data_IF_309422029507
#
_entry.id   IF_309422029507
#
_cell.length_a   1.000
_cell.length_b   1.000
_cell.length_c   1.000
_cell.angle_alpha   90.00
_cell.angle_beta   90.00
_cell.angle_gamma   90.00
#
_symmetry.space_group_name_H-M   'P 1'
#
loop_
_entity.id
_entity.type
_entity.pdbx_description
1 polymer ?
#
# COMPACT_ATOMS: atom_id res chain seq x y z
N UNK A 1 9.15 6.87 -21.59
CA UNK A 1 10.16 7.40 -20.28
C UNK A 1 9.42 7.05 -19.24
N UNK A 2 9.91 6.31 -18.63
CA UNK A 2 9.38 6.17 -17.60
C UNK A 2 10.59 6.55 -16.23
N UNK A 3 9.87 7.81 -15.84
CA UNK A 3 10.66 8.57 -14.52
C UNK A 3 11.84 7.52 -13.65
N UNK A 4 13.34 8.03 -14.28
CA UNK A 4 14.02 7.67 -12.92
C UNK A 4 13.56 8.60 -11.99
N UNK A 5 13.17 7.76 -10.33
CA UNK A 5 12.56 8.35 -9.20
C UNK A 5 13.38 9.75 -9.20
N UNK A 6 12.46 11.09 -8.95
CA UNK A 6 13.52 11.75 -8.82
C UNK A 6 13.81 12.22 -7.79
N UNK A 7 14.72 11.66 -6.78
CA UNK A 7 15.31 11.37 -5.89
C UNK A 7 16.12 12.74 -6.04
N UNK A 8 16.69 13.18 -7.49
CA UNK A 8 17.79 14.70 -7.22
C UNK A 8 16.77 15.21 -7.62
N UNK A 9 15.58 15.89 -7.89
CA UNK A 9 14.68 16.97 -7.42
C UNK A 9 14.33 17.08 -5.91
N UNK A 10 14.24 16.00 -5.04
CA UNK A 10 14.35 16.18 -4.01
C UNK A 10 14.98 17.01 -3.03
N UNK A 11 14.36 18.01 -2.11
CA UNK A 11 15.10 18.99 -1.27
C UNK A 11 15.99 17.85 -0.60
N UNK A 12 17.07 18.22 -0.06
CA UNK A 12 17.83 18.31 0.94
C UNK A 12 17.09 17.79 2.26
N UNK A 13 16.26 18.35 2.70
CA UNK A 13 15.19 18.28 4.09
C UNK A 13 14.06 16.76 3.62
N UNK A 14 13.70 16.36 2.61
CA UNK A 14 13.18 15.39 2.15
C UNK A 14 14.03 14.38 1.74
N UNK A 15 15.08 14.37 1.41
CA UNK A 15 16.20 13.30 1.40
C UNK A 15 16.60 12.92 2.51
N UNK A 16 16.61 13.70 3.99
CA UNK A 16 17.17 13.61 4.59
C UNK A 16 15.48 12.86 6.17
N UNK A 17 14.70 13.25 5.32
CA UNK A 17 13.26 12.60 6.60
C UNK A 17 13.49 11.00 5.79
N UNK A 18 13.24 10.75 4.28
CA UNK A 18 13.27 9.93 3.31
C UNK A 18 14.40 8.54 4.43
N UNK A 19 15.64 9.11 4.75
CA UNK A 19 16.41 8.05 5.08
C UNK A 19 16.49 7.79 6.85
N UNK A 20 16.15 9.20 7.50
CA UNK A 20 15.28 8.99 8.72
C UNK A 20 14.19 8.04 9.30
N UNK A 21 13.32 8.19 7.86
CA UNK A 21 11.91 7.21 8.09
C UNK A 21 12.68 5.70 7.46
N UNK A 22 13.20 5.64 6.69
CA UNK A 22 13.46 4.60 6.38
C UNK A 22 14.02 3.52 7.50
N UNK A 23 15.39 4.20 8.25
CA UNK A 23 16.20 3.85 9.01
C UNK A 23 15.08 3.96 10.36
N UNK A 24 14.46 4.51 10.60
CA UNK A 24 13.39 4.56 11.98
C UNK A 24 12.78 3.06 11.57
N UNK A 25 12.11 2.88 10.48
CA UNK A 25 11.32 1.84 10.22
C UNK A 25 11.49 0.68 10.41
N UNK A 26 12.97 0.62 9.54
CA UNK A 26 13.70 -0.68 10.08
C UNK A 26 14.31 -1.24 11.24
N UNK A 27 14.81 -0.04 11.88
CA UNK A 27 14.46 -0.46 13.38
C UNK A 27 13.47 -0.78 14.38
N UNK A 28 11.71 -0.21 14.00
CA UNK A 28 10.58 -0.74 14.74
C UNK A 28 10.38 -1.83 13.75
N UNK A 29 10.89 -2.29 12.95
CA UNK A 29 10.07 -3.65 12.36
C UNK A 29 10.99 -4.66 12.73
N UNK A 30 12.23 -3.80 13.42
CA UNK A 30 13.01 -5.38 14.04
C UNK A 30 13.09 -5.55 15.97
N UNK A 31 12.98 -4.19 16.14
CA UNK A 31 11.93 -4.25 17.65
C UNK A 31 10.81 -4.94 17.86
N UNK A 32 9.68 -4.62 16.76
CA UNK A 32 8.71 -5.48 16.72
C UNK A 32 8.55 -7.26 16.55
N UNK A 33 9.52 -7.11 15.65
CA UNK A 33 9.87 -8.47 15.54
C UNK A 33 10.27 -9.18 17.17
N UNK A 34 11.41 -8.73 17.43
CA UNK A 34 12.38 -9.13 18.87
C UNK A 34 11.01 -9.50 19.79
N UNK A 35 10.42 -8.16 20.11
CA UNK A 35 9.14 -8.35 20.70
C UNK A 35 8.40 -9.11 20.37
N UNK A 36 7.68 -9.69 19.77
CA UNK A 36 7.25 -10.86 18.95
C UNK A 36 7.25 -12.32 19.41
N UNK A 37 8.19 -12.29 19.72
CA UNK A 37 9.55 -13.41 20.11
C UNK A 37 9.63 -14.67 18.72
N UNK A 38 9.98 -13.71 17.50
CA UNK A 38 10.58 -14.77 16.03
C UNK A 38 12.03 -14.21 16.01
N UNK A 39 12.37 -15.15 17.19
CA UNK A 39 14.20 -15.62 16.99
C UNK A 39 13.79 -17.73 17.09
N UNK A 40 13.12 -18.09 15.92
CA UNK A 40 14.09 -19.20 15.22
C UNK A 40 13.68 -19.41 13.94
N UNK A 41 15.27 -19.60 12.97
CA UNK A 41 15.19 -20.54 12.07
C UNK A 41 16.24 -20.77 12.61
N UNK A 42 17.09 -22.05 12.38
CA UNK A 42 18.20 -22.90 12.66
C UNK A 42 18.93 -22.38 11.80
N UNK A 43 20.01 -21.34 12.00
CA UNK A 43 21.60 -21.02 11.47
C UNK A 43 22.08 -22.60 11.13
N UNK A 44 22.11 -22.87 9.76
CA UNK A 44 22.99 -24.91 9.51
C UNK A 44 24.02 -23.25 9.47
N UNK A 45 24.90 -24.39 10.66
CA UNK A 45 26.64 -23.99 10.84
C UNK A 45 27.11 -24.22 9.19
N UNK A 46 28.23 -22.75 9.42
CA UNK A 46 29.23 -22.84 8.38
C UNK A 46 29.53 -21.72 8.32
N UNK A 47 30.60 -20.90 8.63
CA UNK A 47 31.40 -19.67 8.43
C UNK A 47 30.83 -18.20 8.87
N UNK A 48 31.74 -17.77 10.74
CA UNK A 48 31.59 -16.74 11.02
C UNK A 48 31.75 -15.70 9.89
N UNK A 49 30.86 -14.96 9.34
CA UNK A 49 31.14 -13.17 9.18
C UNK A 49 30.10 -12.29 9.22
N UNK A 50 30.23 -11.28 10.23
CA UNK A 50 28.44 -10.61 10.34
C UNK A 50 27.97 -10.44 8.96
N UNK A 51 26.74 -10.17 8.47
CA UNK A 51 26.29 -9.36 7.68
C UNK A 51 25.93 -8.05 8.09
N UNK A 52 26.86 -7.00 7.97
CA UNK A 52 26.92 -6.25 7.96
C UNK A 52 25.32 -5.02 7.17
N UNK A 53 24.89 -4.03 7.61
CA UNK A 53 24.06 -3.71 7.00
C UNK A 53 24.22 -3.22 5.64
N UNK A 54 23.50 -3.57 4.72
CA UNK A 54 23.65 -3.18 2.98
C UNK A 54 22.72 -2.21 2.54
N UNK A 55 22.01 -1.70 3.43
CA UNK A 55 20.39 -1.01 3.69
C UNK A 55 20.91 0.63 3.54
N UNK A 56 21.43 0.87 3.95
CA UNK A 56 22.26 2.52 4.31
C UNK A 56 23.11 3.26 3.41
N UNK A 57 24.12 2.74 3.04
CA UNK A 57 25.60 2.23 2.17
C UNK A 57 24.78 2.39 0.94
N UNK A 58 23.97 1.67 0.16
CA UNK A 58 23.44 1.51 -0.85
C UNK A 58 22.48 2.79 -1.54
N UNK A 59 21.83 3.44 0.05
CA UNK A 59 20.99 4.57 -0.25
C UNK A 59 22.27 5.73 -0.52
N UNK A 60 23.25 5.97 0.43
CA UNK A 60 24.62 6.75 0.62
C UNK A 60 25.24 6.76 -0.80
N UNK A 61 24.91 5.34 -1.29
CA UNK A 61 26.27 5.37 -2.51
C UNK A 61 25.56 5.74 -3.61
N UNK A 62 24.07 5.86 -3.22
CA UNK A 62 22.97 6.35 -4.80
C UNK A 62 23.03 7.87 -4.71
N UNK A 63 23.88 8.52 -3.40
CA UNK A 63 23.80 10.37 -3.49
C UNK A 63 24.84 10.93 -3.78
N UNK A 64 26.29 9.69 -3.75
CA UNK A 64 27.69 10.48 -3.88
C UNK A 64 28.04 10.45 -5.79
N UNK A 65 27.04 9.66 -6.28
CA UNK A 65 27.30 9.45 -7.51
C UNK A 65 28.86 8.81 -8.06
N UNK A 66 28.89 8.04 -7.26
CA UNK A 66 30.14 7.19 -7.59
C UNK A 66 29.73 5.96 -8.52
N UNK A 67 30.49 5.16 -9.67
CA UNK A 67 29.54 4.49 -11.03
C UNK A 67 29.88 3.26 -9.79
N UNK A 68 29.33 1.95 -9.43
CA UNK A 68 29.72 0.69 -9.56
C UNK A 68 29.77 0.30 -10.95
N UNK A 69 31.53 -0.12 -10.92
CA UNK A 69 32.30 -0.95 -11.94
C UNK A 69 31.26 -1.74 -12.78
N UNK A 70 31.53 -1.78 -13.66
CA UNK A 70 30.26 -3.14 -14.54
C UNK A 70 31.78 -3.73 -15.70
N UNK A 71 31.38 -4.98 -15.59
CA UNK A 71 31.52 -5.76 -16.39
C UNK A 71 31.04 -5.41 -18.02
N UNK A 72 31.82 -5.34 -19.02
CA UNK A 72 31.60 -5.28 -20.11
C UNK A 72 30.54 -6.02 -20.34
N UNK A 73 29.34 -6.31 -21.31
CA UNK A 73 28.79 -6.68 -22.91
C UNK A 73 28.42 -5.84 -23.60
N UNK A 74 28.64 -6.21 -24.95
CA UNK A 74 28.44 -6.07 -26.16
C UNK A 74 27.04 -5.66 -26.74
N UNK A 75 26.91 -4.37 -27.70
CA UNK A 75 25.56 -4.15 -27.62
C UNK A 75 24.87 -4.60 -28.79
N UNK A 76 23.93 -4.09 -27.92
CA UNK A 76 22.03 -4.49 -28.71
C UNK A 76 21.48 -3.33 -28.98
N UNK A 77 20.82 -2.88 -30.24
CA UNK A 77 20.19 -1.56 -30.13
C UNK A 77 18.62 -2.09 -30.24
N UNK A 78 18.00 -1.67 -29.26
CA UNK A 78 16.45 -1.98 -28.66
C UNK A 78 15.81 -1.13 -29.93
N UNK A 79 15.12 -1.86 -30.93
CA UNK A 79 13.81 -0.88 -31.61
C UNK A 79 12.32 -0.95 -30.49
N UNK A 80 12.14 0.24 -30.34
CA UNK A 80 10.78 0.50 -29.36
C UNK A 80 9.61 -0.43 -30.21
N UNK A 81 9.15 -1.64 -29.50
CA UNK A 81 7.78 -2.00 -29.69
C UNK A 81 7.26 -1.89 -28.46
N UNK A 82 5.77 -0.61 -28.85
CA UNK A 82 5.14 -0.69 -27.94
C UNK A 82 4.47 -2.20 -27.80
N UNK A 83 4.01 -2.66 -26.60
CA UNK A 83 3.49 -4.37 -25.88
C UNK A 83 2.39 -3.58 -26.09
N UNK A 84 1.08 -3.83 -27.32
CA UNK A 84 -0.27 -4.24 -26.39
C UNK A 84 0.12 -5.21 -25.47
N UNK A 85 -0.70 -5.16 -24.94
CA UNK A 85 -1.29 -6.39 -23.73
C UNK A 85 -2.14 -6.57 -24.27
N UNK A 86 -2.39 -8.48 -24.58
CA UNK A 86 -3.56 -9.02 -24.54
C UNK A 86 -4.79 -8.69 -24.08
N UNK A 87 -5.81 -7.91 -24.84
CA UNK A 87 -7.46 -8.22 -24.17
C UNK A 87 -7.92 -9.62 -23.83
N UNK A 88 -8.01 -10.04 -22.26
CA UNK A 88 -9.07 -10.99 -21.60
C UNK A 88 -10.32 -9.83 -21.40
N UNK A 89 -11.29 -10.07 -22.42
CA UNK A 89 -12.80 -9.89 -22.02
C UNK A 89 -13.12 -10.21 -20.41
N UNK A 90 -13.17 -9.34 -19.80
CA UNK A 90 -14.18 -9.25 -18.60
C UNK A 90 -15.38 -8.68 -19.03
N UNK A 91 -16.43 -9.14 -18.34
CA UNK A 91 -17.66 -8.70 -19.17
C UNK A 91 -18.01 -7.26 -18.56
N UNK A 92 -18.35 -6.65 -19.07
CA UNK A 92 -18.82 -5.24 -18.77
C UNK A 92 -20.07 -5.23 -17.70
N UNK A 93 -18.87 -4.88 -16.46
CA UNK A 93 -19.78 -4.30 -15.41
C UNK A 93 -20.22 -2.84 -15.95
N UNK A 94 -21.86 -2.94 -15.43
CA UNK A 94 -22.46 -1.64 -15.60
C UNK A 94 -21.71 -0.21 -15.14
N UNK A 95 -21.37 0.71 -16.31
CA UNK A 95 -20.27 1.78 -15.94
C UNK A 95 -21.01 2.64 -14.84
N UNK A 96 -20.27 2.09 -13.85
CA UNK A 96 -20.60 3.26 -12.90
C UNK A 96 -19.92 4.90 -13.17
N UNK A 97 -21.12 5.28 -11.96
CA UNK A 97 -19.79 6.83 -12.32
C UNK A 97 -18.84 7.53 -12.72
N UNK A 98 -18.66 7.78 -14.30
CA UNK A 98 -17.43 8.29 -14.29
C UNK A 98 -16.26 9.43 -13.35
N UNK A 99 -15.41 9.04 -13.21
CA UNK A 99 -14.44 9.84 -12.39
C UNK A 99 -14.05 10.82 -13.19
N UNK A 100 -14.43 12.24 -11.82
CA UNK A 100 -14.07 13.16 -13.36
C UNK A 100 -12.75 14.71 -12.33
N UNK A 101 -12.24 15.36 -13.04
CA UNK A 101 -11.37 16.44 -12.57
C UNK A 101 -11.65 16.86 -11.58
N UNK A 102 -12.72 17.60 -11.88
CA UNK A 102 -13.29 18.67 -11.17
C UNK A 102 -13.53 17.91 -9.29
N UNK A 103 -14.07 16.53 -9.22
CA UNK A 103 -14.12 16.15 -8.06
C UNK A 103 -12.88 15.83 -7.53
N UNK A 104 -11.86 15.41 -8.29
CA UNK A 104 -10.39 15.30 -7.38
C UNK A 104 -10.12 16.77 -7.31
N UNK A 105 -10.37 17.98 -7.59
CA UNK A 105 -9.34 18.92 -7.36
C UNK A 105 -8.01 18.66 -7.16
N UNK A 106 -7.47 19.60 -6.46
CA UNK A 106 -5.71 19.21 -6.14
C UNK A 106 -5.13 18.10 -6.97
N UNK A 107 -5.76 17.08 -6.56
CA UNK A 107 -5.54 15.57 -7.10
C UNK A 107 -5.75 15.12 -8.55
N UNK A 108 -6.00 16.50 -9.56
CA UNK A 108 -6.48 16.06 -11.21
C UNK A 108 -5.91 15.39 -11.71
N UNK A 109 -4.15 15.71 -10.86
CA UNK A 109 -3.22 15.15 -11.40
C UNK A 109 -2.74 13.67 -11.94
N UNK A 110 -3.77 13.13 -10.85
CA UNK A 110 -3.28 11.50 -10.77
C UNK A 110 -4.82 10.99 -11.60
N UNK A 111 -5.11 11.77 -12.20
CA UNK A 111 -6.60 10.88 -12.87
C UNK A 111 -6.32 9.84 -14.20
N UNK A 112 -5.05 9.99 -14.48
CA UNK A 112 -4.83 9.29 -15.54
C UNK A 112 -4.18 7.93 -15.16
N UNK A 113 -3.52 7.82 -13.87
CA UNK A 113 -3.17 6.69 -12.91
C UNK A 113 -4.43 6.32 -12.31
N UNK A 114 -5.14 7.00 -11.89
CA UNK A 114 -6.66 6.58 -11.38
C UNK A 114 -7.29 5.74 -12.72
N UNK A 115 -7.30 6.08 -13.53
CA UNK A 115 -8.22 5.54 -14.56
C UNK A 115 -7.79 3.82 -15.44
N UNK A 116 -5.90 4.33 -15.53
CA UNK A 116 -5.27 3.20 -15.68
C UNK A 116 -5.48 1.96 -14.89
N UNK A 117 -4.88 2.30 -13.46
CA UNK A 117 -4.95 1.33 -12.44
C UNK A 117 -6.73 0.53 -12.55
N UNK A 118 -7.69 1.43 -12.56
CA UNK A 118 -9.19 1.28 -12.45
C UNK A 118 -9.67 -0.11 -13.36
N UNK A 119 -8.81 0.59 -15.08
CA UNK A 119 -9.05 -0.25 -15.87
C UNK A 119 -8.45 -1.50 -15.52
N UNK A 120 -7.57 -1.76 -15.47
CA UNK A 120 -6.72 -2.97 -15.07
C UNK A 120 -6.89 -3.24 -13.60
N UNK A 121 -7.78 -3.42 -13.30
CA UNK A 121 -8.15 -3.76 -12.09
C UNK A 121 -9.98 -4.51 -11.87
N UNK A 122 -10.01 -3.53 -12.71
CA UNK A 122 -12.49 -3.63 -12.98
C UNK A 122 -12.48 -2.97 -11.93
N UNK A 123 -11.89 -1.94 -11.11
CA UNK A 123 -12.46 -1.51 -9.87
C UNK A 123 -13.04 -0.17 -10.19
N UNK A 124 -14.15 0.09 -9.87
CA UNK A 124 -14.52 1.73 -10.42
C UNK A 124 -13.55 2.37 -9.78
N UNK A 125 -13.35 3.33 -10.67
CA UNK A 125 -12.34 4.50 -10.46
C UNK A 125 -12.93 5.74 -9.48
N UNK A 126 -13.88 5.89 -9.14
CA UNK A 126 -14.55 6.54 -8.32
C UNK A 126 -14.41 6.33 -6.69
N UNK A 127 -14.38 4.84 -6.66
CA UNK A 127 -14.08 4.29 -5.53
C UNK A 127 -12.61 3.81 -5.34
N UNK A 128 -11.83 3.70 -6.24
CA UNK A 128 -10.22 3.64 -6.14
C UNK A 128 -10.13 5.23 -5.44
N UNK A 129 -10.42 6.33 -6.39
CA UNK A 129 -9.91 7.33 -5.87
C UNK A 129 -10.59 7.47 -4.46
N UNK A 130 -11.26 7.02 -3.78
CA UNK A 130 -12.05 7.18 -2.53
C UNK A 130 -11.14 6.24 -1.77
N UNK A 131 -10.99 5.11 -1.97
CA UNK A 131 -9.60 4.44 -0.80
C UNK A 131 -8.27 5.77 -1.13
N UNK A 132 -8.00 5.89 -2.10
CA UNK A 132 -6.90 6.49 -1.99
C UNK A 132 -6.53 7.94 -1.42
N UNK A 133 -8.09 8.85 -1.32
CA UNK A 133 -7.97 9.86 -0.64
C UNK A 133 -8.56 9.43 0.75
N UNK A 134 -9.18 8.22 1.39
CA UNK A 134 -8.98 7.98 2.94
C UNK A 134 -7.73 7.73 3.11
N UNK A 135 -6.56 6.76 2.31
CA UNK A 135 -5.35 6.73 3.24
C UNK A 135 -4.26 7.69 3.54
N UNK A 136 -4.59 8.56 2.39
CA UNK A 136 -3.51 9.95 1.74
C UNK A 136 -3.22 10.47 2.90
N UNK A 137 -2.39 10.92 3.18
CA UNK A 137 -2.11 12.52 4.38
C UNK A 137 -2.17 13.26 3.30
N UNK A 138 -3.02 14.73 3.68
CA UNK A 138 -3.32 15.43 3.07
C UNK A 138 -2.80 16.97 3.20
N UNK A 139 -1.78 17.57 2.27
CA UNK A 139 -1.69 19.32 2.59
C UNK A 139 -2.78 20.00 2.98
N UNK A 140 -2.59 21.31 3.01
CA UNK A 140 -3.72 22.73 3.87
C UNK A 140 -4.73 22.65 2.46
N UNK A 141 -4.36 22.49 0.78
CA UNK A 141 -5.02 22.61 -0.46
C UNK A 141 -5.95 21.32 -0.49
N UNK A 142 -5.91 20.39 0.43
CA UNK A 142 -6.75 19.12 0.19
C UNK A 142 -5.59 18.19 -0.95
N UNK A 143 -4.67 18.06 -1.01
CA UNK A 143 -3.45 17.59 -2.12
C UNK A 143 -3.09 16.43 -1.46
N UNK A 144 -2.73 15.31 -2.00
CA UNK A 144 -2.44 13.94 -1.32
C UNK A 144 -1.10 14.07 -1.49
N UNK A 145 -0.11 13.89 0.10
CA UNK A 145 0.43 13.65 0.13
C UNK A 145 1.71 12.28 0.04
N UNK A 146 2.36 12.20 -1.41
CA UNK A 146 3.22 11.16 -1.62
C UNK A 146 4.20 10.88 -0.66
N UNK A 147 4.67 11.63 -0.34
CA UNK A 147 5.78 11.72 0.75
C UNK A 147 5.33 11.02 2.79
N UNK A 148 3.66 11.22 3.14
CA UNK A 148 3.12 10.85 3.65
C UNK A 148 4.23 9.39 4.74
N UNK A 149 3.84 9.25 5.80
CA UNK A 149 4.70 8.36 6.76
C UNK A 149 3.65 8.32 7.98
N UNK A 150 3.56 7.51 8.70
CA UNK A 150 3.48 6.94 9.73
C UNK A 150 4.15 6.97 10.98
N UNK A 151 4.31 7.85 12.04
CA UNK A 151 5.72 7.86 12.84
C UNK A 151 6.22 6.85 13.85
N UNK A 152 4.38 5.95 13.80
CA UNK A 152 4.61 4.42 14.88
C UNK A 152 4.78 3.18 13.86
N UNK A 153 4.41 3.16 12.67
CA UNK A 153 4.67 2.21 11.90
C UNK A 153 5.68 2.28 10.82
N UNK A 154 5.87 1.27 9.89
CA UNK A 154 6.38 1.40 8.40
C UNK A 154 5.68 1.91 7.46
N UNK A 155 4.44 2.49 7.43
CA UNK A 155 3.37 2.89 6.61
C UNK A 155 3.91 4.00 6.18
N UNK A 156 3.89 4.48 4.55
CA UNK A 156 3.93 5.48 4.03
C UNK A 156 3.61 5.21 2.58
N UNK A 157 3.40 6.11 2.19
CA UNK A 157 2.98 6.56 0.43
C UNK A 157 1.62 6.86 0.57
N UNK A 158 1.03 7.40 -0.35
CA UNK A 158 -0.50 7.37 -0.79
C UNK A 158 -1.42 6.59 -0.37
N UNK A 159 -1.23 5.49 -0.25
CA UNK A 159 -1.74 4.07 0.24
C UNK A 159 -1.38 3.30 1.83
N UNK A 160 -0.30 4.23 2.10
CA UNK A 160 0.35 4.31 4.00
C UNK A 160 0.75 2.59 4.07
N UNK A 161 1.15 2.03 2.75
CA UNK A 161 1.58 0.75 2.80
C UNK A 161 2.55 0.51 3.73
N UNK A 162 2.40 -0.81 4.80
CA UNK A 162 3.19 -1.43 5.14
C UNK A 162 4.35 -2.02 4.32
N UNK A 163 5.86 -2.16 4.79
CA UNK A 163 6.96 -2.64 4.43
C UNK A 163 7.01 -3.93 3.78
N UNK A 164 5.82 -4.60 4.84
CA UNK A 164 5.61 -6.23 4.79
C UNK A 164 4.80 -6.33 3.63
N UNK A 165 3.63 -5.51 3.25
CA UNK A 165 2.62 -5.76 2.64
C UNK A 165 3.02 -5.13 1.41
N UNK A 166 4.11 -4.09 1.33
CA UNK A 166 4.37 -3.81 0.22
C UNK A 166 5.09 -4.80 -0.58
N UNK A 167 6.25 -5.41 -0.06
CA UNK A 167 7.09 -6.30 -0.50
C UNK A 167 5.95 -7.85 -0.32
N UNK A 168 5.03 -7.98 -0.10
CA UNK A 168 4.25 -9.26 -0.75
C UNK A 168 3.38 -8.66 -1.64
N UNK A 169 2.84 -7.49 -2.51
CA UNK A 169 2.30 -6.92 -3.18
C UNK A 169 3.50 -7.24 -4.61
N UNK A 170 4.88 -6.52 -4.33
CA UNK A 170 5.84 -7.16 -5.49
C UNK A 170 6.13 -8.73 -5.39
N UNK A 171 5.99 -9.33 -4.42
CA UNK A 171 6.42 -10.91 -4.84
C UNK A 171 4.92 -11.85 -5.48
N UNK A 172 3.83 -11.23 -5.20
CA UNK A 172 2.19 -11.51 -5.84
C UNK A 172 2.40 -11.50 -7.13
N UNK A 173 2.16 -12.53 -7.81
CA UNK A 173 2.19 -13.01 -9.77
C UNK A 173 0.67 -11.99 -9.55
N UNK A 174 0.93 -11.18 -10.80
CA UNK A 174 -0.66 -10.71 -11.57
C UNK A 174 -1.02 -9.10 -10.59
N UNK A 175 0.27 -8.89 -10.07
CA UNK A 175 -0.04 -7.14 -9.21
C UNK A 175 1.04 -6.45 -10.19
N UNK A 176 0.82 -4.95 -10.32
CA UNK A 176 1.80 -4.28 -11.02
C UNK A 176 3.19 -4.12 -10.39
N UNK A 177 3.17 -4.24 -8.90
CA UNK A 177 4.56 -4.07 -8.73
C UNK A 177 5.68 -5.34 -8.62
N UNK A 178 4.12 -6.44 -8.58
CA UNK A 178 5.31 -7.70 -9.55
C UNK A 178 5.82 -7.61 -10.68
N UNK A 179 5.08 -7.43 -11.43
CA UNK A 179 5.68 -6.79 -13.25
C UNK A 179 6.73 -5.58 -12.84
N UNK A 180 6.47 -5.00 -12.24
CA UNK A 180 7.79 -4.09 -11.83
C UNK A 180 8.82 -4.67 -11.31
N UNK A 181 8.83 -5.57 -10.61
CA UNK A 181 10.06 -5.91 -9.35
C UNK A 181 10.66 -7.00 -10.86
N UNK A 182 9.75 -8.13 -11.71
CA UNK A 182 10.31 -8.86 -12.50
C UNK A 182 11.18 -8.08 -13.67
N UNK A 183 10.49 -7.46 -14.28
CA UNK A 183 10.92 -6.19 -15.16
C UNK A 183 12.58 -5.54 -14.48
N UNK A 184 12.55 -5.23 -13.14
CA UNK A 184 13.84 -4.75 -12.75
C UNK A 184 14.45 -5.48 -12.30
N UNK A 185 14.53 -7.22 -12.14
CA UNK A 185 15.52 -7.94 -11.58
C UNK A 185 15.55 -8.23 -10.61
N UNK A 186 14.22 -7.74 -9.69
CA UNK A 186 14.46 -7.50 -7.95
C UNK A 186 13.87 -8.51 -7.43
N UNK A 187 13.32 -9.75 -8.16
CA UNK A 187 13.21 -11.31 -7.34
C UNK A 187 13.87 -12.40 -7.85
N UNK A 188 13.94 -12.91 -6.70
CA UNK A 188 14.44 -14.42 -7.03
C UNK A 188 14.32 -15.45 -7.67
N UNK A 189 14.77 -16.51 -8.17
CA UNK A 189 13.90 -17.56 -8.74
C UNK A 189 12.53 -18.36 -7.71
N UNK A 190 12.37 -17.87 -6.58
CA UNK A 190 11.39 -18.22 -6.09
C UNK A 190 10.15 -16.85 -6.11
N UNK A 191 10.34 -16.00 -6.89
CA UNK A 191 9.82 -15.16 -6.91
C UNK A 191 9.81 -14.24 -5.51
N UNK A 192 10.89 -14.34 -4.74
CA UNK A 192 10.89 -13.16 -3.28
C UNK A 192 11.72 -12.17 -3.68
N UNK A 193 11.85 -11.06 -3.07
CA UNK A 193 12.21 -10.06 -3.31
C UNK A 193 13.84 -9.82 -2.44
N UNK A 194 14.34 -9.74 -3.81
CA UNK A 194 16.24 -9.79 -3.23
C UNK A 194 16.50 -8.77 -2.13
N UNK A 195 17.37 -9.18 -1.19
CA UNK A 195 17.56 -8.37 0.26
C UNK A 195 18.07 -7.14 -0.16
N UNK A 196 19.01 -6.84 -1.39
CA UNK A 196 20.22 -6.24 -2.05
C UNK A 196 18.92 -4.94 -2.73
N UNK A 197 17.66 -5.21 -3.09
CA UNK A 197 16.83 -4.29 -3.95
C UNK A 197 15.77 -3.74 -3.01
N UNK A 198 15.59 -4.44 -1.61
CA UNK A 198 14.90 -4.09 -0.46
C UNK A 198 14.40 -2.35 -0.57
N UNK A 199 15.42 -1.75 -0.42
CA UNK A 199 15.03 -0.23 -0.54
C UNK A 199 14.44 0.40 -1.41
N UNK A 200 15.41 -0.09 -2.66
CA UNK A 200 14.81 0.50 -3.93
C UNK A 200 13.12 0.26 -4.01
N UNK A 201 13.05 -1.15 -4.12
CA UNK A 201 11.22 -1.60 -3.91
C UNK A 201 10.52 -0.58 -2.88
N UNK A 202 11.18 -0.85 -1.26
CA UNK A 202 10.09 0.23 -0.47
C UNK A 202 10.18 1.79 -1.40
N UNK A 203 11.18 2.26 -1.92
CA UNK A 203 10.63 3.89 -2.04
C UNK A 203 9.98 4.08 -3.22
N UNK A 204 9.10 2.68 -3.92
CA UNK A 204 8.43 3.06 -4.94
C UNK A 204 7.00 3.26 -4.01
N UNK A 205 6.57 3.47 -2.68
CA UNK A 205 5.56 3.87 -1.89
C UNK A 205 5.36 5.39 -2.42
N UNK A 206 6.65 6.04 -2.55
CA UNK A 206 6.31 7.14 -2.43
C UNK A 206 6.38 8.02 -4.11
N UNK A 207 6.17 6.89 -5.26
CA UNK A 207 5.62 7.40 -6.24
C UNK A 207 4.39 6.69 -6.22
N UNK A 208 3.59 8.24 -6.82
CA UNK A 208 2.04 8.29 -7.05
C UNK A 208 1.62 7.12 -7.77
N UNK A 209 2.34 6.84 -9.06
CA UNK A 209 1.88 5.97 -10.14
C UNK A 209 1.86 4.94 -9.22
N UNK A 210 3.11 3.93 -8.61
CA UNK A 210 3.19 2.69 -8.41
C UNK A 210 1.72 2.92 -6.91
N UNK A 211 2.29 3.81 -6.07
CA UNK A 211 1.19 3.50 -5.02
C UNK A 211 -0.46 3.53 -5.24
N UNK A 212 -0.72 4.01 -6.31
CA UNK A 212 -2.16 3.84 -6.73
C UNK A 212 -2.48 2.62 -7.48
N UNK A 213 -1.68 2.10 -8.50
CA UNK A 213 -1.39 0.78 -8.64
C UNK A 213 -1.72 -0.26 -7.81
N UNK A 214 -0.69 0.34 -6.71
CA UNK A 214 -1.03 -1.11 -5.36
C UNK A 214 -2.00 -1.01 -4.86
N UNK A 215 -2.24 0.08 -4.38
CA UNK A 215 -3.67 0.08 -3.97
C UNK A 215 -5.10 -0.52 -4.32
N UNK A 216 -4.99 -0.18 -5.93
CA UNK A 216 -6.04 -0.68 -6.84
C UNK A 216 -6.34 -2.29 -6.61
N UNK A 217 -4.43 -2.90 -6.61
CA UNK A 217 -4.54 -4.38 -6.50
C UNK A 217 -4.45 -4.92 -5.38
N UNK A 218 -4.14 -4.51 -4.09
CA UNK A 218 -4.63 -4.87 -2.88
C UNK A 218 -5.98 -4.77 -2.71
N UNK A 219 -6.82 -4.04 -3.30
CA UNK A 219 -7.96 -3.38 -2.91
C UNK A 219 -9.22 -4.85 -3.86
N UNK A 220 -8.57 -4.90 -4.69
CA UNK A 220 -9.32 -5.99 -5.73
C UNK A 220 -9.05 -7.76 -4.72
N UNK A 221 -7.39 -7.86 -4.52
CA UNK A 221 -7.05 -8.94 -3.85
C UNK A 221 -8.26 -8.86 -1.96
N UNK A 222 -8.45 -7.84 -1.85
CA UNK A 222 -9.12 -7.81 -0.44
C UNK A 222 -10.85 -8.16 -0.73
N UNK A 223 -11.00 -8.10 -1.98
CA UNK A 223 -12.41 -7.62 -2.30
C UNK A 223 -12.56 -9.08 -2.72
N UNK A 224 -11.62 -9.87 -3.57
CA UNK A 224 -11.89 -11.46 -4.04
C UNK A 224 -11.61 -12.43 -2.95
N UNK A 225 -11.39 -11.92 -1.85
CA UNK A 225 -10.94 -12.79 -0.64
C UNK A 225 -12.18 -12.71 0.37
N UNK A 226 -12.60 -11.57 0.48
CA UNK A 226 -13.97 -11.14 0.92
C UNK A 226 -14.70 -12.12 0.26
N UNK A 227 -15.14 -12.27 -0.55
CA UNK A 227 -15.84 -12.47 -1.87
C UNK A 227 -15.93 -14.60 -1.75
N UNK A 228 -14.34 -14.90 -1.69
CA UNK A 228 -14.84 -15.98 -1.69
C UNK A 228 -14.49 -17.11 -0.02
N UNK A 229 -14.75 -15.92 1.51
CA UNK A 229 -15.30 -15.88 2.11
C UNK A 229 -16.67 -16.02 2.77
N UNK A 230 -16.90 -15.76 1.62
CA UNK A 230 -18.89 -15.74 1.45
C UNK A 230 -19.72 -14.06 2.18
N UNK A 231 -18.77 -13.40 2.03
CA UNK A 231 -18.95 -11.68 2.22
C UNK A 231 -19.49 -11.05 1.31
N UNK A 232 -20.74 -10.27 1.35
CA UNK A 232 -21.01 -9.42 0.06
C UNK A 232 -20.05 -8.12 -0.03
N UNK A 233 -19.71 -7.92 -0.91
CA UNK A 233 -19.25 -7.03 -1.52
C UNK A 233 -19.75 -5.50 -1.98
N UNK A 234 -21.29 -5.81 -2.07
CA UNK A 234 -22.05 -5.07 -3.02
C UNK A 234 -21.92 -5.41 -4.50
N UNK A 235 -22.20 -4.34 -5.42
CA UNK A 235 -22.38 -4.31 -6.74
C UNK A 235 -21.83 -2.86 -7.34
N UNK A 236 -22.36 -1.67 -6.34
CA UNK A 236 -21.88 0.15 -6.28
C UNK A 236 -21.02 0.15 -5.99
N UNK A 237 -20.27 1.25 -6.28
CA UNK A 237 -18.25 2.35 -6.06
C UNK A 237 -18.88 1.88 -4.81
N UNK A 238 -19.89 3.08 -4.07
CA UNK A 238 -19.66 2.54 -2.19
C UNK A 238 -19.69 1.73 -1.76
N UNK A 239 -20.28 0.51 -1.86
CA UNK A 239 -19.90 -0.60 -1.46
C UNK A 239 -18.36 -1.49 -1.40
N UNK A 240 -18.59 -1.42 -2.85
CA UNK A 240 -17.02 -1.97 -3.68
C UNK A 240 -15.78 -0.88 -2.94
N UNK A 241 -16.07 0.19 -2.43
CA UNK A 241 -15.03 0.86 -1.81
C UNK A 241 -14.75 0.82 -0.81
N UNK A 242 -16.05 0.65 0.30
CA UNK A 242 -15.84 0.45 1.80
C UNK A 242 -15.47 -0.68 2.28
N UNK A 243 -16.30 -2.55 1.28
CA UNK A 243 -15.85 -3.36 1.85
C UNK A 243 -14.05 -3.55 1.55
N UNK A 244 -13.49 -2.95 -0.12
CA UNK A 244 -11.71 -2.77 0.32
C UNK A 244 -11.25 -1.96 0.83
N UNK A 245 -11.82 -1.16 1.29
CA UNK A 245 -10.97 -0.58 2.70
C UNK A 245 -11.12 -1.22 3.89
N UNK A 246 -12.43 -1.29 3.98
CA UNK A 246 -12.26 -2.77 5.47
C UNK A 246 -11.29 -3.29 5.37
N UNK A 247 -11.12 -4.54 4.28
CA UNK A 247 -9.67 -5.16 4.11
C UNK A 247 -8.49 -4.43 4.30
N UNK A 248 -8.27 -3.31 3.72
CA UNK A 248 -6.87 -2.28 3.90
C UNK A 248 -6.91 -1.89 5.62
N UNK A 249 -7.66 -1.46 6.12
CA UNK A 249 -8.01 -1.14 7.79
C UNK A 249 -7.63 -1.71 8.89
N UNK A 250 -8.50 -2.70 8.48
CA UNK A 250 -8.64 -3.98 9.44
C UNK A 250 -7.21 -5.08 9.31
N UNK A 251 -6.80 -5.42 7.85
CA UNK A 251 -6.47 -6.56 7.63
C UNK A 251 -7.27 -7.55 7.10
N UNK A 252 -7.56 -8.56 6.24
CA UNK A 252 -8.23 -9.25 5.34
C UNK A 252 -9.03 -10.35 6.99
N UNK A 253 -8.19 -11.06 7.62
CA UNK A 253 -8.56 -11.99 8.56
C UNK A 253 -9.99 -11.27 9.22
N UNK A 254 -9.60 -9.84 10.74
CA UNK A 254 -10.13 -8.97 10.82
C UNK A 254 -11.55 -8.43 10.08
N UNK A 255 -11.11 -7.95 8.35
CA UNK A 255 -12.75 -7.94 7.98
C UNK A 255 -13.53 -9.03 7.63
N UNK A 256 -12.87 -10.07 7.61
CA UNK A 256 -13.99 -11.18 7.17
C UNK A 256 -14.80 -11.10 8.53
N UNK A 257 -14.09 -11.41 9.77
CA UNK A 257 -14.95 -11.63 11.02
C UNK A 257 -15.96 -10.42 11.31
N UNK A 258 -15.18 -9.70 11.25
CA UNK A 258 -16.21 -8.06 11.28
C UNK A 258 -17.57 -8.04 10.14
N UNK A 259 -17.12 -8.39 8.92
CA UNK A 259 -18.49 -8.20 7.82
C UNK A 259 -19.49 -9.55 8.11
N UNK A 260 -19.03 -10.65 9.06
CA UNK A 260 -19.95 -11.96 9.21
C UNK A 260 -20.60 -11.73 10.36
N UNK A 261 -19.51 -12.24 11.61
CA UNK A 261 -19.96 -12.41 12.92
C UNK A 261 -19.97 -11.28 14.07
N UNK A 262 -19.42 -10.35 13.61
CA UNK A 262 -18.15 -9.13 14.40
C UNK A 262 -17.06 -9.84 15.26
N UNK A 263 -16.31 -8.69 15.34
CA UNK A 263 -14.84 -9.70 16.31
C UNK A 263 -15.80 -9.43 17.74
N UNK A 264 -14.72 -11.01 18.24
CA UNK A 264 -14.83 -10.94 19.90
C UNK A 264 -14.48 -9.49 20.52
N UNK A 265 -14.77 -9.63 21.56
CA UNK A 265 -14.89 -8.17 22.51
C UNK A 265 -13.53 -8.50 22.95
N UNK A 266 -12.51 -9.04 23.16
CA UNK A 266 -10.31 -8.44 23.26
C UNK A 266 -9.97 -7.87 22.48
N UNK A 267 -10.98 -8.01 21.08
CA UNK A 267 -9.98 -8.02 19.71
C UNK A 267 -10.44 -6.33 19.46
N UNK A 268 -11.86 -6.97 19.60
CA UNK A 268 -12.50 -5.24 19.24
C UNK A 268 -12.14 -4.33 20.16
N UNK A 269 -12.08 -4.48 21.54
CA UNK A 269 -11.40 -3.38 22.34
C UNK A 269 -9.69 -3.08 21.97
N UNK A 270 -9.33 -4.33 21.74
CA UNK A 270 -7.79 -3.69 21.07
C UNK A 270 -7.68 -2.88 19.89
N UNK A 271 -8.16 -3.29 18.55
CA UNK A 271 -8.06 -2.40 18.05
C UNK A 271 -9.11 -0.92 18.04
N UNK A 272 -10.09 -0.81 19.01
CA UNK A 272 -10.69 0.25 19.01
C UNK A 272 -9.84 1.32 19.89
N UNK A 273 -8.49 0.80 20.84
CA UNK A 273 -8.12 1.54 21.82
C UNK A 273 -6.63 2.13 20.61
N UNK A 274 -6.14 1.06 19.26
CA UNK A 274 -5.26 1.22 18.65
C UNK A 274 -5.43 2.58 17.85
N UNK A 275 -6.96 2.65 17.08
CA UNK A 275 -7.52 3.42 16.52
C UNK A 275 -8.01 4.76 16.82
N UNK A 276 -8.49 5.03 18.14
CA UNK A 276 -9.11 6.30 18.99
C UNK A 276 -8.54 6.35 20.24
N UNK A 277 -7.14 5.46 20.63
CA UNK A 277 -6.69 5.80 21.99
C UNK A 277 -7.62 4.62 23.64
N UNK A 278 -7.22 4.82 23.97
CA UNK A 278 -7.56 4.21 25.29
C UNK A 278 -8.85 5.03 26.15
N UNK A 279 -8.50 6.34 26.39
CA UNK A 279 -9.37 7.20 26.83
C UNK A 279 -10.79 7.12 26.15
N UNK A 280 -11.06 7.71 24.48
CA UNK A 280 -11.90 7.45 23.94
C UNK A 280 -12.83 6.02 23.77
N UNK A 281 -11.90 5.07 23.36
CA UNK A 281 -12.53 3.45 23.13
C UNK A 281 -13.34 3.72 24.65
N UNK A 282 -12.93 3.73 25.65
CA UNK A 282 -13.20 3.56 27.43
C UNK A 282 -14.83 4.37 26.96
N UNK A 283 -14.59 5.43 26.65
CA UNK A 283 -16.25 6.05 26.60
C UNK A 283 -16.97 5.37 25.90
N UNK A 284 -16.72 4.77 24.76
CA UNK A 284 -17.33 4.54 23.46
C UNK A 284 -17.91 3.27 24.19
N UNK A 285 -17.16 2.25 24.62
CA UNK A 285 -17.32 1.08 25.40
C UNK A 285 -18.36 1.23 26.37
N UNK A 286 -18.14 1.76 27.26
CA UNK A 286 -19.58 2.28 28.04
C UNK A 286 -20.47 2.65 27.43
N UNK A 287 -20.54 3.59 26.45
CA UNK A 287 -21.68 4.06 25.89
C UNK A 287 -22.64 3.20 25.42
N UNK A 288 -21.90 1.48 24.23
CA UNK A 288 -22.21 0.62 24.16
C UNK A 288 -23.35 -0.47 23.93
N UNK A 289 -22.47 -0.57 25.74
CA UNK A 289 -22.80 -1.39 26.75
C UNK A 289 -21.47 -2.70 26.32
N UNK A 290 -20.90 -2.91 25.08
CA UNK A 290 -19.63 -3.75 24.69
C UNK A 290 -18.81 -3.44 23.63
N UNK A 291 -17.69 -3.65 24.04
CA UNK A 291 -16.46 -3.20 23.13
C UNK A 291 -16.58 -3.58 21.50
N UNK A 292 -17.46 -5.20 21.56
CA UNK A 292 -17.75 -5.09 19.74
C UNK A 292 -18.69 -4.42 18.75
N UNK A 293 -19.61 -3.80 19.96
CA UNK A 293 -20.57 -3.04 19.54
C UNK A 293 -19.88 -1.75 19.54
N UNK A 294 -19.12 -1.05 20.44
CA UNK A 294 -18.53 0.21 19.97
C UNK A 294 -17.68 0.07 19.07
N UNK A 295 -16.76 -0.80 18.76
CA UNK A 295 -15.99 -1.18 18.05
C UNK A 295 -17.08 -0.82 16.52
N UNK A 296 -17.61 -1.62 16.01
CA UNK A 296 -18.47 -1.53 15.26
C UNK A 296 -19.31 -0.75 14.65
N UNK A 297 -20.09 0.31 15.39
CA UNK A 297 -20.19 1.43 15.57
C UNK A 297 -19.32 2.61 14.59
N UNK A 298 -17.98 2.68 15.57
CA UNK A 298 -17.09 3.53 15.32
C UNK A 298 -16.67 3.36 13.82
N UNK A 299 -16.11 1.82 13.65
CA UNK A 299 -15.64 1.88 11.99
C UNK A 299 -16.65 2.23 11.34
N UNK A 300 -17.80 1.83 11.37
CA UNK A 300 -18.85 2.01 10.30
C UNK A 300 -18.73 3.37 9.63
N UNK A 301 -18.97 4.21 11.24
CA UNK A 301 -19.47 5.69 11.41
C UNK A 301 -18.04 6.38 10.41
N UNK A 302 -16.52 6.10 11.09
CA UNK A 302 -15.72 6.47 10.45
C UNK A 302 -15.50 6.30 9.07
N UNK A 303 -15.76 5.19 8.50
CA UNK A 303 -16.13 4.34 6.98
C UNK A 303 -16.56 5.18 6.23
N UNK A 304 -17.85 5.80 6.86
CA UNK A 304 -19.39 6.39 5.95
C UNK A 304 -18.52 7.99 5.71
N UNK A 305 -17.77 8.48 6.57
CA UNK A 305 -17.43 9.58 6.73
C UNK A 305 -16.37 10.04 5.46
N UNK A 306 -15.37 8.81 5.52
CA UNK A 306 -14.21 8.92 4.97
C UNK A 306 -13.97 8.75 3.55
N UNK A 307 -14.84 6.88 3.01
CA UNK A 307 -14.91 6.81 1.91
C UNK A 307 -16.13 7.22 1.00
N UNK A 308 -16.19 8.05 0.76
CA UNK A 308 -16.86 8.94 -0.44
C UNK A 308 -16.87 8.60 -1.71
N UNK A 309 -17.27 7.80 -2.50
CA UNK A 309 -16.62 7.76 -4.11
C UNK A 309 -17.65 9.04 -4.80
N UNK A 310 -19.03 9.09 -4.11
CA UNK A 310 -19.63 10.31 -4.56
C UNK A 310 -18.81 11.54 -5.00
N UNK A 311 -17.90 11.93 -4.12
CA UNK A 311 -17.22 13.16 -4.27
C UNK A 311 -15.85 12.96 -5.47
N UNK A 312 -16.12 12.40 -5.82
CA UNK A 312 -15.52 12.12 -7.69
C UNK A 312 -15.85 12.04 -8.50
N UNK A 313 -17.33 11.66 -8.59
CA UNK A 313 -17.90 11.21 -9.55
C UNK A 313 -18.13 12.81 -10.25
N UNK A 314 -18.94 12.51 -11.59
CA UNK A 314 -19.44 13.97 -12.38
C UNK A 314 -20.47 14.41 -12.30
#
# INVERSE_FOLDING_TARGET
MISQLDLRQMSAPQKAELIYGEARSAISDRLWRAALGDTDRPALAGETKAPTSLGLESLLAMFEGKPASAPSATGFTFRNKVLESPRTDLPATEKGPEICSAGLGANARHLPALQRAAARTGLPATALAAIVNAEAGKGRDGAWQCYSRNPRSSAAGLGQFLSGTWEHMAESKGTWLNDVARARGWLNDRGQVMAGCRSQLLSLRYDAEASINSIADYARKNLDSLRRAGVATGGNAKDIAKAAYMGHHLGLGDAIKFMKDGLNPGRAATLLNAQIGRGKAGQQIAAAGCATAAHRQWLLAYVDRNVRPDRFAA
#
